data_IF_151460489002
#
_entry.id   IF_151460489002
#
_cell.length_a   1.000
_cell.length_b   1.000
_cell.length_c   1.000
_cell.angle_alpha   90.00
_cell.angle_beta   90.00
_cell.angle_gamma   90.00
#
_symmetry.space_group_name_H-M   'P 1'
#
loop_
_entity.id
_entity.type
_entity.pdbx_description
1 polymer ?
#
# COMPACT_ATOMS: atom_id res chain seq x y z
N UNK A 1 30.67 -11.21 -19.47
CA UNK A 1 28.96 -11.11 -19.13
C UNK A 1 29.28 -11.71 -17.45
N UNK A 2 28.70 -11.56 -16.52
CA UNK A 2 28.33 -11.57 -15.55
C UNK A 2 26.99 -12.22 -15.24
N UNK A 3 26.38 -13.51 -14.76
CA UNK A 3 25.18 -13.79 -14.62
C UNK A 3 24.75 -12.97 -13.03
N UNK A 4 24.22 -12.09 -13.07
CA UNK A 4 23.42 -11.77 -12.04
C UNK A 4 22.66 -12.83 -11.30
N UNK A 5 22.31 -12.75 -10.19
CA UNK A 5 21.89 -12.97 -8.71
C UNK A 5 22.45 -14.99 -9.17
N UNK A 6 23.46 -15.46 -9.83
CA UNK A 6 24.41 -17.07 -9.15
C UNK A 6 25.13 -16.43 -8.31
N UNK A 7 25.19 -17.66 -7.77
CA UNK A 7 26.02 -18.25 -6.68
C UNK A 7 26.87 -19.52 -6.90
N UNK A 8 27.96 -19.44 -6.05
CA UNK A 8 28.84 -20.75 -6.05
C UNK A 8 28.34 -21.93 -4.61
N UNK A 9 28.09 -23.05 -5.08
CA UNK A 9 27.14 -24.17 -4.38
C UNK A 9 28.51 -24.94 -3.51
N UNK A 10 28.12 -25.42 -2.35
CA UNK A 10 28.98 -26.25 -1.77
C UNK A 10 29.81 -27.39 -2.71
N UNK A 11 29.02 -27.39 -3.87
CA UNK A 11 29.43 -28.52 -4.69
C UNK A 11 30.68 -28.11 -6.12
N UNK A 12 30.98 -26.81 -6.08
CA UNK A 12 31.53 -25.55 -6.82
C UNK A 12 30.76 -25.21 -8.26
N UNK A 13 29.32 -25.75 -7.80
CA UNK A 13 28.84 -25.47 -9.13
C UNK A 13 28.15 -24.10 -9.22
N UNK A 14 27.80 -23.71 -10.48
CA UNK A 14 26.57 -22.25 -10.33
C UNK A 14 25.39 -22.39 -9.79
N UNK A 15 24.77 -22.22 -9.02
CA UNK A 15 23.49 -22.05 -8.38
C UNK A 15 22.87 -20.43 -8.34
N UNK A 16 21.51 -20.96 -8.98
CA UNK A 16 20.50 -19.77 -8.91
C UNK A 16 20.50 -19.25 -7.10
N UNK A 17 20.84 -17.49 -6.54
CA UNK A 17 20.66 -17.29 -5.16
C UNK A 17 18.70 -17.82 -5.06
N UNK A 18 18.43 -17.76 -3.73
CA UNK A 18 16.83 -17.99 -3.29
C UNK A 18 15.97 -17.23 -3.95
N UNK A 19 15.25 -17.91 -4.53
CA UNK A 19 13.57 -17.01 -5.43
C UNK A 19 14.54 -16.38 -6.61
N UNK A 20 15.36 -17.28 -7.14
CA UNK A 20 15.84 -17.09 -8.74
C UNK A 20 15.71 -18.47 -9.14
N UNK A 21 15.00 -18.34 -10.24
CA UNK A 21 15.33 -20.34 -11.13
C UNK A 21 16.12 -19.83 -12.62
N UNK A 22 17.33 -21.16 -12.47
CA UNK A 22 17.66 -21.08 -14.26
C UNK A 22 16.96 -21.07 -15.38
N UNK A 23 16.96 -20.10 -16.05
CA UNK A 23 16.16 -19.70 -17.22
C UNK A 23 16.06 -20.94 -18.36
N UNK A 24 15.44 -20.93 -19.31
CA UNK A 24 15.59 -22.23 -20.21
C UNK A 24 16.70 -22.25 -21.06
N UNK A 25 17.69 -21.80 -20.94
CA UNK A 25 19.08 -21.91 -21.49
C UNK A 25 20.34 -21.92 -20.45
N UNK A 26 19.73 -21.57 -18.84
CA UNK A 26 20.54 -22.06 -17.90
C UNK A 26 21.62 -20.91 -17.62
N UNK A 27 21.57 -19.71 -18.52
CA UNK A 27 22.68 -18.61 -19.41
C UNK A 27 22.29 -17.38 -18.33
N UNK A 28 21.21 -17.31 -17.50
CA UNK A 28 20.49 -16.62 -16.31
C UNK A 28 19.30 -17.21 -15.75
N UNK A 29 19.71 -15.89 -14.18
CA UNK A 29 18.97 -16.71 -13.32
C UNK A 29 17.35 -15.59 -13.16
N UNK A 30 16.86 -16.31 -13.45
CA UNK A 30 14.90 -15.26 -13.41
C UNK A 30 14.55 -15.23 -12.48
N UNK A 31 14.28 -14.20 -12.00
CA UNK A 31 12.96 -14.00 -10.71
C UNK A 31 11.94 -14.92 -11.13
N UNK A 32 11.37 -15.48 -9.36
CA UNK A 32 10.04 -15.59 -9.81
C UNK A 32 9.10 -14.56 -9.34
N UNK A 33 7.71 -14.80 -9.34
CA UNK A 33 6.99 -13.48 -8.88
C UNK A 33 7.06 -12.75 -7.65
N UNK A 34 7.54 -11.66 -7.63
CA UNK A 34 7.22 -10.98 -6.55
C UNK A 34 9.16 -10.98 -6.19
N UNK A 35 9.25 -11.10 -6.56
CA UNK A 35 11.12 -10.81 -6.43
C UNK A 35 11.33 -9.51 -7.40
N UNK A 36 12.63 -8.87 -7.42
CA UNK A 36 12.98 -8.10 -8.05
C UNK A 36 13.19 -8.33 -9.42
N UNK A 37 13.15 -7.46 -10.36
CA UNK A 37 13.52 -7.63 -11.80
C UNK A 37 13.75 -5.98 -12.20
N UNK A 38 14.96 -6.03 -13.63
CA UNK A 38 15.19 -5.06 -13.87
C UNK A 38 14.35 -4.87 -15.46
N UNK A 39 14.26 -6.00 -15.97
CA UNK A 39 13.26 -5.61 -17.44
C UNK A 39 12.44 -7.47 -17.39
N UNK A 40 11.52 -7.36 -18.42
CA UNK A 40 10.79 -8.65 -18.46
C UNK A 40 10.89 -9.55 -18.41
N UNK A 41 12.35 -9.56 -19.49
CA UNK A 41 13.38 -11.04 -19.62
C UNK A 41 13.82 -11.26 -18.45
N UNK A 42 14.09 -10.57 -17.36
CA UNK A 42 14.62 -11.10 -16.18
C UNK A 42 13.07 -12.13 -15.30
N UNK A 43 11.98 -11.75 -15.70
CA UNK A 43 10.91 -12.73 -14.97
C UNK A 43 11.32 -14.33 -15.51
N UNK A 44 10.88 -14.99 -14.45
CA UNK A 44 11.23 -16.56 -15.05
C UNK A 44 9.69 -17.05 -15.67
N UNK A 45 8.22 -16.91 -15.18
CA UNK A 45 7.00 -17.17 -15.08
C UNK A 45 6.86 -16.23 -17.22
N UNK A 46 6.80 -17.01 -17.95
CA UNK A 46 6.29 -16.77 -19.61
C UNK A 46 5.42 -15.17 -19.69
N UNK A 47 5.77 -14.38 -20.26
CA UNK A 47 4.72 -13.60 -20.32
C UNK A 47 4.57 -12.65 -19.32
N UNK A 48 5.38 -12.91 -18.33
CA UNK A 48 5.68 -11.77 -16.82
C UNK A 48 6.37 -10.42 -17.34
N UNK A 49 5.90 -9.81 -16.99
CA UNK A 49 6.15 -8.33 -16.89
C UNK A 49 7.05 -7.64 -15.59
N UNK A 50 8.04 -7.08 -15.97
CA UNK A 50 9.05 -6.76 -14.97
C UNK A 50 8.01 -5.86 -14.62
N UNK A 51 7.84 -4.98 -13.15
CA UNK A 51 6.96 -3.94 -12.95
C UNK A 51 7.49 -3.02 -11.98
N UNK A 52 7.77 -2.57 -12.65
CA UNK A 52 8.55 -0.42 -12.05
C UNK A 52 7.36 0.54 -11.59
N UNK A 53 6.06 -0.31 -12.16
CA UNK A 53 4.83 0.99 -11.84
C UNK A 53 4.39 0.26 -10.68
N UNK A 54 4.91 0.72 -9.51
CA UNK A 54 4.26 0.47 -8.06
C UNK A 54 3.68 1.90 -7.47
N UNK A 55 2.68 1.91 -6.19
CA UNK A 55 2.79 3.01 -6.04
C UNK A 55 3.99 3.65 -5.09
N UNK A 56 3.99 5.13 -5.36
CA UNK A 56 5.22 6.09 -4.67
C UNK A 56 6.21 5.98 -5.83
N UNK A 57 5.97 5.22 -7.08
CA UNK A 57 7.43 5.37 -8.07
C UNK A 57 6.78 6.46 -9.34
N UNK A 58 8.01 7.03 -9.50
CA UNK A 58 7.93 8.30 -11.00
C UNK A 58 6.93 7.20 -11.88
N UNK A 59 6.05 9.07 -12.24
CA UNK A 59 5.74 8.58 -13.95
C UNK A 59 5.58 10.04 -14.57
N UNK A 60 5.41 9.75 -15.59
CA UNK A 60 5.39 10.92 -16.65
C UNK A 60 4.28 10.74 -17.31
N UNK A 61 3.40 9.55 -17.63
CA UNK A 61 2.13 9.70 -18.33
C UNK A 61 1.06 8.89 -17.12
N UNK A 62 -0.34 8.82 -17.58
CA UNK A 62 -1.09 8.21 -16.96
C UNK A 62 -1.36 7.09 -16.90
N UNK A 63 -0.59 6.43 -18.10
CA UNK A 63 -0.64 5.20 -18.42
C UNK A 63 0.83 4.16 -17.78
N UNK A 64 1.45 5.06 -17.26
CA UNK A 64 2.76 4.67 -15.99
C UNK A 64 2.04 3.83 -15.17
N UNK A 65 1.04 4.48 -14.55
CA UNK A 65 -0.18 4.24 -13.52
C UNK A 65 -0.79 3.37 -13.55
N UNK A 66 -1.48 2.66 -14.72
CA UNK A 66 -2.43 2.13 -15.06
C UNK A 66 -2.80 0.93 -15.22
N UNK A 67 -1.58 0.21 -14.31
CA UNK A 67 -1.40 -1.08 -13.87
C UNK A 67 -1.78 -1.31 -12.50
N UNK A 68 -1.81 -0.31 -11.55
CA UNK A 68 -2.27 0.36 -10.03
C UNK A 68 -3.42 -0.07 -10.47
N UNK A 69 -4.85 -0.70 -10.32
CA UNK A 69 -6.03 -0.26 -10.15
C UNK A 69 -6.27 1.15 -9.35
N UNK A 70 -6.96 1.86 -9.79
CA UNK A 70 -7.92 2.88 -9.20
C UNK A 70 -6.73 3.85 -8.78
N UNK A 71 -5.27 3.80 -9.35
CA UNK A 71 -4.42 4.71 -9.36
C UNK A 71 -4.36 6.35 -9.71
N UNK A 72 -3.44 7.16 -9.91
CA UNK A 72 -3.46 8.50 -10.62
C UNK A 72 -1.84 8.49 -10.44
N UNK A 73 -1.23 9.37 -11.28
CA UNK A 73 -0.43 10.22 -12.06
C UNK A 73 -0.82 11.54 -11.04
N UNK A 74 0.18 11.73 -9.69
CA UNK A 74 0.11 12.86 -8.85
C UNK A 74 1.04 13.80 -9.84
N UNK A 75 0.57 15.00 -9.43
CA UNK A 75 1.57 16.63 -10.09
C UNK A 75 3.35 16.39 -10.13
N UNK A 76 3.00 15.81 -8.64
CA UNK A 76 4.74 15.54 -8.26
C UNK A 76 5.46 14.11 -9.10
N UNK A 77 4.80 13.66 -10.33
CA UNK A 77 5.52 12.72 -11.26
C UNK A 77 5.65 11.35 -10.31
N UNK A 78 4.39 10.75 -9.52
CA UNK A 78 4.54 9.82 -8.63
C UNK A 78 3.14 8.96 -8.62
N UNK A 79 2.91 7.74 -9.34
CA UNK A 79 1.99 7.06 -9.14
C UNK A 79 1.27 6.80 -7.48
N UNK A 80 0.26 7.64 -7.17
CA UNK A 80 -1.07 7.51 -5.71
C UNK A 80 -1.78 7.57 -5.87
N UNK A 81 -2.69 6.53 -4.57
CA UNK A 81 -4.54 6.70 -5.07
C UNK A 81 -4.55 7.86 -5.03
N UNK A 82 -6.17 7.88 -5.27
CA UNK A 82 -6.60 9.51 -5.11
C UNK A 82 -7.36 9.74 -3.47
N UNK A 83 -7.76 10.68 -3.13
CA UNK A 83 -8.23 11.03 -2.17
C UNK A 83 -8.96 9.73 -1.40
N UNK A 84 -9.05 9.65 -0.18
CA UNK A 84 -9.86 8.62 -0.21
C UNK A 84 -10.00 7.35 -0.48
N UNK A 85 -8.69 6.77 -0.79
CA UNK A 85 -8.21 5.60 -1.35
C UNK A 85 -7.25 5.30 -0.56
N UNK A 86 -7.12 3.38 -0.56
CA UNK A 86 -5.87 3.17 0.42
C UNK A 86 -5.40 2.12 -0.32
N UNK A 87 -3.98 2.14 -0.29
CA UNK A 87 -3.15 1.21 -0.91
C UNK A 87 -3.34 -0.45 -0.14
N UNK A 88 -3.60 -1.15 -0.87
CA UNK A 88 -3.89 -2.75 -0.55
C UNK A 88 -2.27 -3.12 -1.11
N UNK A 89 -1.34 -3.62 -0.53
CA UNK A 89 0.19 -3.60 -1.24
C UNK A 89 0.16 -2.23 -2.16
N UNK A 90 1.27 -2.47 -3.18
CA UNK A 90 1.33 -1.81 -4.25
C UNK A 90 0.76 -1.57 -5.24
N UNK A 91 -0.45 -2.35 -5.39
CA UNK A 91 -0.60 -2.42 -6.77
C UNK A 91 -2.17 -2.23 -6.92
N UNK A 92 -2.72 -2.19 -5.92
CA UNK A 92 -4.56 -1.33 -5.70
C UNK A 92 -5.01 -0.45 -5.02
N UNK A 93 -5.60 0.34 -5.26
CA UNK A 93 -6.02 1.19 -4.37
C UNK A 93 -7.91 0.70 -4.06
N UNK A 94 -8.38 0.67 -3.02
CA UNK A 94 -9.41 0.73 -2.63
C UNK A 94 -9.68 1.73 -2.33
N UNK A 95 -11.34 2.35 -2.09
CA UNK A 95 -12.01 3.04 -1.43
C UNK A 95 -12.34 2.72 -0.11
N UNK A 96 -12.16 4.12 0.89
CA UNK A 96 -12.54 3.78 2.14
C UNK A 96 -14.04 4.06 2.23
N UNK A 97 -14.31 4.07 3.49
CA UNK A 97 -15.87 4.43 4.02
C UNK A 97 -16.40 5.69 3.79
N UNK A 98 -17.40 6.09 2.77
CA UNK A 98 -18.11 6.85 2.65
C UNK A 98 -16.94 7.84 0.95
N UNK A 99 -16.41 6.94 0.00
CA UNK A 99 -16.16 7.19 -1.28
C UNK A 99 -17.06 6.27 -1.76
N UNK A 100 -17.07 6.80 -3.41
CA UNK A 100 -17.67 6.12 -4.24
C UNK A 100 -17.28 4.83 -4.37
N UNK A 101 -17.62 3.61 -4.36
CA UNK A 101 -17.65 2.06 -5.09
C UNK A 101 -18.55 1.98 -5.74
N UNK A 102 -18.03 0.63 -6.72
CA UNK A 102 -19.04 0.07 -7.53
C UNK A 102 -19.74 -1.05 -6.81
N UNK A 103 -19.29 -1.97 -5.94
CA UNK A 103 -19.40 -2.88 -5.68
C UNK A 103 -19.37 -3.18 -3.92
N UNK A 104 -20.48 -3.22 -3.02
CA UNK A 104 -19.86 -3.57 -1.68
C UNK A 104 -18.91 -4.47 -1.35
N UNK A 105 -18.02 -5.31 -2.22
CA UNK A 105 -16.94 -6.26 -2.05
C UNK A 105 -15.99 -5.33 -2.23
N UNK A 106 -15.79 -3.85 -2.75
CA UNK A 106 -14.73 -2.81 -3.44
C UNK A 106 -14.59 -2.28 -1.60
N UNK A 107 -15.50 -2.18 -0.90
CA UNK A 107 -15.81 -1.43 0.31
C UNK A 107 -15.52 -1.76 1.11
N UNK A 108 -14.41 -2.07 2.30
CA UNK A 108 -13.84 -2.19 3.61
C UNK A 108 -14.61 -1.66 4.78
N UNK A 109 -15.68 -2.46 4.96
CA UNK A 109 -16.55 -2.10 5.68
C UNK A 109 -16.19 -2.94 7.24
N UNK A 110 -15.49 -1.79 7.80
CA UNK A 110 -15.51 -2.43 9.25
C UNK A 110 -16.69 -1.85 10.26
N UNK A 111 -17.55 -2.63 9.91
CA UNK A 111 -18.81 -2.78 10.81
C UNK A 111 -18.24 -3.23 12.00
N UNK A 112 -18.40 -2.65 13.26
CA UNK A 112 -18.60 -3.34 14.74
C UNK A 112 -19.27 -4.00 14.82
N UNK A 113 -19.63 -5.14 15.88
CA UNK A 113 -20.37 -6.06 15.68
C UNK A 113 -21.25 -5.42 16.94
N UNK A 114 -20.64 -4.08 18.04
CA UNK A 114 -21.48 -3.18 18.84
C UNK A 114 -22.45 -2.66 18.78
N UNK A 115 -23.75 -2.76 19.00
CA UNK A 115 -24.70 -1.55 18.72
C UNK A 115 -24.66 -0.49 20.27
N UNK A 116 -25.40 0.96 19.34
CA UNK A 116 -24.47 2.07 20.16
C UNK A 116 -25.97 3.16 19.86
N UNK A 117 -26.49 3.37 21.10
CA UNK A 117 -27.52 5.12 20.57
C UNK A 117 -26.17 6.51 20.66
N UNK A 118 -25.25 6.51 21.33
CA UNK A 118 -24.76 7.49 21.42
C UNK A 118 -23.53 7.25 21.01
N UNK A 119 -22.46 7.95 20.58
CA UNK A 119 -21.11 7.51 20.36
C UNK A 119 -20.18 7.46 21.45
N UNK A 120 -20.56 7.55 22.67
CA UNK A 120 -19.76 7.46 24.10
C UNK A 120 -19.79 6.38 24.27
N UNK A 121 -21.03 5.35 23.45
CA UNK A 121 -21.19 4.09 23.74
C UNK A 121 -20.36 2.89 23.45
N UNK A 122 -19.52 3.80 22.21
CA UNK A 122 -18.61 3.01 21.35
C UNK A 122 -16.89 3.07 21.66
N UNK A 123 -16.15 2.36 21.37
CA UNK A 123 -14.91 2.44 22.51
C UNK A 123 -14.03 4.12 22.71
N UNK A 124 -13.91 3.84 21.35
CA UNK A 124 -12.77 5.60 21.79
C UNK A 124 -13.62 6.20 20.87
N UNK A 125 -14.10 7.56 21.34
CA UNK A 125 -14.96 8.52 20.70
C UNK A 125 -14.09 9.28 19.46
N UNK A 126 -13.00 9.03 19.60
CA UNK A 126 -12.08 9.87 18.39
C UNK A 126 -11.60 9.46 17.17
N UNK A 127 -12.29 7.72 17.43
CA UNK A 127 -11.85 6.99 16.17
C UNK A 127 -13.32 6.26 15.53
N UNK A 128 -13.95 6.48 16.70
CA UNK A 128 -15.73 5.68 15.78
C UNK A 128 -16.60 6.70 16.39
N UNK A 129 -17.61 6.61 15.38
CA UNK A 129 -18.93 6.74 15.89
C UNK A 129 -20.14 6.09 15.72
N UNK A 130 -21.32 6.29 16.13
CA UNK A 130 -22.71 5.65 16.08
C UNK A 130 -23.38 6.15 14.76
N UNK A 131 -23.65 5.51 13.66
CA UNK A 131 -24.14 5.44 12.93
C UNK A 131 -25.53 5.18 13.08
N UNK A 132 -26.38 5.76 12.30
CA UNK A 132 -27.93 6.30 12.17
C UNK A 132 -28.64 4.59 11.94
N UNK A 133 -28.12 3.30 11.64
CA UNK A 133 -28.65 2.21 11.98
C UNK A 133 -28.32 1.55 13.50
N UNK A 134 -27.27 2.62 14.66
CA UNK A 134 -27.17 1.72 15.63
C UNK A 134 -26.26 1.20 15.86
N UNK A 135 -25.29 1.04 14.70
CA UNK A 135 -23.59 0.35 14.75
C UNK A 135 -22.63 1.66 15.12
N UNK A 136 -21.29 0.90 16.06
CA UNK A 136 -20.46 1.39 15.82
C UNK A 136 -19.99 1.47 14.73
N UNK A 137 -19.17 2.32 14.17
CA UNK A 137 -18.70 2.47 12.80
C UNK A 137 -17.03 3.76 12.57
N UNK A 138 -16.26 3.22 12.29
CA UNK A 138 -14.98 3.67 12.10
C UNK A 138 -15.18 5.13 11.98
N UNK A 139 -14.55 6.29 12.31
CA UNK A 139 -15.12 7.80 11.83
C UNK A 139 -13.76 8.24 10.81
N UNK A 140 -14.48 9.18 9.72
CA UNK A 140 -13.34 9.44 8.56
C UNK A 140 -11.71 9.71 8.98
N UNK A 141 -10.81 9.31 8.32
CA UNK A 141 -9.57 9.06 8.11
C UNK A 141 -9.17 7.83 9.11
N UNK A 142 -10.17 7.06 9.94
CA UNK A 142 -9.62 5.56 10.23
C UNK A 142 -10.00 4.26 10.02
N UNK A 143 -9.58 3.30 10.18
CA UNK A 143 -9.57 1.79 9.75
C UNK A 143 -9.63 0.71 10.84
N UNK A 144 -10.38 0.14 10.95
CA UNK A 144 -10.08 -0.96 12.29
C UNK A 144 -9.64 -1.87 11.36
N UNK A 145 -7.63 -2.47 12.40
CA UNK A 145 -7.01 -3.45 12.05
C UNK A 145 -7.90 -4.69 12.89
N UNK A 146 -8.96 -4.72 13.63
CA UNK A 146 -8.82 -5.86 14.62
C UNK A 146 -10.55 -5.09 14.90
N UNK A 147 -11.10 -5.95 15.84
CA UNK A 147 -12.31 -5.87 16.39
C UNK A 147 -12.52 -4.84 17.29
N UNK A 148 -11.38 -4.39 18.27
CA UNK A 148 -10.71 -3.10 19.61
C UNK A 148 -10.17 -2.24 18.77
N UNK A 149 -9.26 -2.82 17.76
CA UNK A 149 -8.02 -1.37 17.09
C UNK A 149 -8.63 -1.12 15.84
N UNK A 150 -8.94 0.78 16.36
CA UNK A 150 -9.09 1.56 15.00
C UNK A 150 -7.64 1.71 15.14
N UNK A 151 -6.90 2.19 14.22
CA UNK A 151 -5.34 3.60 14.12
C UNK A 151 -6.52 4.48 12.45
N UNK A 152 -5.86 5.60 13.00
CA UNK A 152 -5.80 6.81 11.92
C UNK A 152 -5.08 6.37 10.89
N UNK A 153 -5.39 6.95 9.44
CA UNK A 153 -4.85 6.79 8.59
C UNK A 153 -4.01 8.31 8.27
N UNK A 154 -3.19 8.70 7.01
CA UNK A 154 -2.82 10.17 7.19
C UNK A 154 -3.89 10.72 6.81
N UNK A 155 -4.07 12.13 7.41
CA UNK A 155 -5.69 13.07 7.93
C UNK A 155 -5.80 12.84 8.77
N UNK A 156 -6.20 11.51 9.40
CA UNK A 156 -6.86 10.77 10.79
C UNK A 156 -6.03 11.98 11.92
N UNK A 157 -7.03 11.86 12.98
CA UNK A 157 -6.63 12.32 14.04
C UNK A 157 -5.93 11.45 15.06
N UNK A 158 -5.31 12.08 15.27
CA UNK A 158 -3.86 11.40 16.37
C UNK A 158 -3.20 11.97 17.63
N UNK A 159 -2.58 11.81 18.85
CA UNK A 159 -2.25 12.50 19.94
C UNK A 159 -0.62 11.67 19.66
N UNK A 160 -0.34 10.81 19.41
CA UNK A 160 1.08 10.17 19.10
C UNK A 160 1.77 10.28 17.97
N UNK A 161 2.66 9.48 17.77
CA UNK A 161 3.43 9.14 16.36
C UNK A 161 2.82 7.82 16.46
N UNK A 162 3.22 6.96 17.48
CA UNK A 162 2.65 5.48 17.03
C UNK A 162 1.61 5.23 16.95
N UNK A 163 0.76 5.99 17.12
CA UNK A 163 -0.89 5.79 16.60
C UNK A 163 -1.36 6.12 15.08
N UNK A 164 -0.45 6.51 14.17
CA UNK A 164 -0.59 6.84 12.78
C UNK A 164 0.00 4.84 12.19
N UNK A 165 -1.48 4.94 11.35
CA UNK A 165 -1.26 3.44 10.62
C UNK A 165 0.31 3.19 9.47
N UNK A 166 0.33 4.61 8.75
CA UNK A 166 1.35 4.71 8.17
C UNK A 166 2.59 4.28 8.57
N UNK A 167 3.53 3.38 7.56
CA UNK A 167 5.13 3.68 8.29
C UNK A 167 5.41 5.21 7.72
N UNK A 168 6.59 5.80 8.41
CA UNK A 168 6.74 7.01 7.74
C UNK A 168 6.19 7.96 8.16
N UNK A 169 5.02 7.85 9.06
CA UNK A 169 4.48 8.91 9.47
C UNK A 169 4.56 9.30 10.99
N UNK A 170 3.86 10.59 11.36
CA UNK A 170 4.22 11.64 12.40
C UNK A 170 2.86 11.96 12.88
N UNK A 171 2.38 12.43 14.17
CA UNK A 171 1.55 13.01 14.31
C UNK A 171 1.57 14.94 14.58
N UNK A 172 1.55 14.82 13.58
CA UNK A 172 1.49 16.67 13.77
C UNK A 172 0.39 17.39 13.30
N UNK A 173 0.15 18.52 14.39
CA UNK A 173 -1.46 18.96 14.05
C UNK A 173 -2.13 18.42 14.65
N UNK A 174 -2.44 17.39 15.80
CA UNK A 174 -3.56 16.29 16.27
C UNK A 174 -3.61 15.32 14.70
N UNK A 175 -2.79 15.14 13.14
CA UNK A 175 -2.83 14.87 11.84
C UNK A 175 -1.28 14.17 11.97
N UNK A 176 -2.44 12.92 11.34
CA UNK A 176 -1.13 12.17 10.63
C UNK A 176 -0.74 12.44 9.35
N UNK A 177 0.32 12.43 9.06
CA UNK A 177 1.14 13.07 8.01
C UNK A 177 2.56 12.65 7.93
N UNK A 178 3.01 12.22 6.59
CA UNK A 178 4.64 11.77 6.48
C UNK A 178 5.12 12.96 6.88
N UNK A 179 6.03 12.03 7.43
CA UNK A 179 7.78 12.72 7.95
C UNK A 179 8.78 13.40 6.85
N UNK A 180 8.79 14.12 7.04
CA UNK A 180 9.89 15.18 5.87
C UNK A 180 10.47 13.70 5.43
N UNK A 181 10.66 14.50 4.04
CA UNK A 181 11.05 13.59 2.50
C UNK A 181 10.58 12.70 1.92
N UNK A 182 9.16 12.69 2.60
CA UNK A 182 8.14 11.62 2.88
C UNK A 182 7.01 12.15 1.75
N UNK A 183 6.17 11.91 0.96
CA UNK A 183 5.25 12.07 0.50
C UNK A 183 4.18 11.43 0.53
N UNK A 184 2.60 11.46 0.64
CA UNK A 184 1.43 10.47 0.63
C UNK A 184 1.41 9.97 -0.91
N UNK A 185 1.49 9.03 -0.71
CA UNK A 185 1.27 8.12 -2.16
C UNK A 185 -0.34 7.17 -2.03
N UNK A 186 -0.72 6.92 -0.39
CA UNK A 186 -2.32 6.36 -0.08
C UNK A 186 -3.09 6.87 0.62
N UNK A 187 -3.54 6.45 1.23
CA UNK A 187 -4.24 6.62 2.41
C UNK A 187 -3.35 6.43 4.03
N UNK A 188 -2.97 5.38 3.30
CA UNK A 188 -2.03 4.70 5.01
C UNK A 188 -0.54 4.59 4.39
N UNK A 189 -0.10 5.04 3.03
CA UNK A 189 1.06 4.86 2.40
C UNK A 189 2.06 6.05 2.33
N UNK A 190 3.08 6.24 3.05
CA UNK A 190 4.50 7.44 3.01
C UNK A 190 5.45 6.97 2.13
N UNK A 191 5.97 7.59 0.92
CA UNK A 191 7.20 7.09 0.35
C UNK A 191 7.95 7.85 0.02
N UNK A 192 9.04 7.50 0.35
CA UNK A 192 10.40 8.63 -0.09
C UNK A 192 10.45 9.38 -0.96
N UNK A 193 10.46 10.49 -0.83
CA UNK A 193 10.80 11.04 -2.42
C UNK A 193 12.37 12.00 -2.21
N UNK A 194 13.16 11.72 -3.23
CA UNK A 194 14.49 12.53 -3.59
C UNK A 194 14.08 13.94 -4.36
N UNK A 195 14.71 14.60 -3.05
CA UNK A 195 14.57 15.86 -3.45
C UNK A 195 15.54 15.82 -4.92
N UNK A 196 15.21 16.29 -6.20
CA UNK A 196 16.58 16.31 -7.15
C UNK A 196 16.66 17.81 -6.73
#
# INVERSE_FOLDING_TARGET
>A
MMMNHAQCSTNKKCSCQDNYLAGNNARACKALIGRNCDEDADCYVENSICMDNALGKQCDEMENCSIILNSVCSSNGICICPQNYFAIGNHLCVPTINSDCTSDEECLSADSLYSCKEVTECSDPWHWNCAANGKCVCNVNNLAISNQTILPFLNGYCMKDDQCMAENSLCIDYRCRCKPNHVQAAGNLCVFQNEN
#
